data_IF_871559590564
#
_entry.id   IF_871559590564
#
_cell.length_a   1.000
_cell.length_b   1.000
_cell.length_c   1.000
_cell.angle_alpha   90.00
_cell.angle_beta   90.00
_cell.angle_gamma   90.00
#
_symmetry.space_group_name_H-M   'P 1'
#
loop_
_entity.id
_entity.type
_entity.pdbx_description
1 polymer ?
#
# COMPACT_ATOMS: atom_id res chain seq x y z
N UNK A 1 -24.60 -14.06 -39.98
CA UNK A 1 -23.03 -13.91 -39.56
C UNK A 1 -21.82 -14.33 -40.39
N UNK A 2 -20.92 -14.53 -41.08
CA UNK A 2 -19.89 -15.18 -41.45
C UNK A 2 -18.81 -15.62 -39.55
N UNK A 3 -18.49 -16.49 -39.81
CA UNK A 3 -17.45 -16.77 -38.76
C UNK A 3 -16.29 -17.39 -39.43
N UNK A 4 -15.11 -16.46 -39.28
CA UNK A 4 -13.71 -17.85 -39.88
C UNK A 4 -13.10 -18.56 -38.61
N UNK A 5 -12.62 -19.82 -37.90
CA UNK A 5 -12.07 -20.32 -37.61
C UNK A 5 -10.56 -20.31 -38.21
N UNK A 6 -8.99 -19.63 -37.22
CA UNK A 6 -8.25 -20.04 -37.43
C UNK A 6 -7.06 -20.29 -36.24
N UNK A 7 -6.20 -20.83 -36.35
CA UNK A 7 -5.34 -21.42 -35.03
C UNK A 7 -4.70 -19.98 -35.32
N UNK A 8 -4.16 -19.32 -35.74
CA UNK A 8 -3.43 -18.29 -36.21
C UNK A 8 -3.48 -17.49 -37.08
N UNK A 9 -3.76 -16.16 -36.64
CA UNK A 9 -3.58 -15.11 -37.84
C UNK A 9 -2.34 -14.05 -38.04
N UNK A 10 -1.69 -14.07 -38.72
CA UNK A 10 0.01 -13.65 -38.65
C UNK A 10 -0.05 -12.83 -39.73
N UNK A 11 0.90 -11.73 -40.18
CA UNK A 11 0.69 -10.88 -41.19
C UNK A 11 1.40 -11.62 -42.03
N UNK A 12 0.89 -11.42 -43.41
CA UNK A 12 1.48 -11.74 -45.02
C UNK A 12 2.79 -10.57 -45.17
N UNK A 13 3.00 -9.34 -44.93
CA UNK A 13 3.99 -8.67 -45.71
C UNK A 13 4.06 -7.79 -44.41
N UNK A 14 4.97 -6.79 -44.68
CA UNK A 14 5.25 -5.45 -43.55
C UNK A 14 5.13 -6.13 -41.77
N UNK A 15 5.33 -4.82 -40.83
CA UNK A 15 5.35 -5.09 -39.42
C UNK A 15 3.68 -4.81 -38.77
N UNK A 16 3.03 -4.88 -39.53
CA UNK A 16 1.37 -4.46 -38.93
C UNK A 16 0.41 -5.60 -38.91
N UNK A 17 -0.03 -6.10 -38.53
CA UNK A 17 -1.39 -6.64 -38.78
C UNK A 17 -2.64 -5.87 -37.82
N UNK A 18 -3.87 -5.22 -39.10
CA UNK A 18 -4.33 -4.73 -38.20
C UNK A 18 -5.78 -5.17 -38.23
N UNK A 19 -6.52 -5.14 -37.30
CA UNK A 19 -7.66 -6.01 -36.73
C UNK A 19 -8.44 -5.33 -36.46
N UNK A 20 -9.50 -4.82 -37.30
CA UNK A 20 -10.59 -3.98 -37.61
C UNK A 20 -10.04 -2.52 -37.78
N UNK A 21 -11.51 -1.45 -37.89
CA UNK A 21 -11.07 -0.16 -38.48
C UNK A 21 -11.82 0.74 -37.07
N UNK A 22 -11.32 2.05 -37.80
CA UNK A 22 -11.69 3.33 -36.78
C UNK A 22 -13.10 2.74 -36.05
N UNK A 23 -13.70 2.70 -34.81
CA UNK A 23 -15.08 2.71 -34.51
C UNK A 23 -15.12 0.90 -34.07
N UNK A 24 -14.29 0.18 -34.54
CA UNK A 24 -14.08 -1.35 -34.39
C UNK A 24 -14.12 -1.49 -32.94
N UNK A 25 -14.94 -2.75 -32.01
CA UNK A 25 -14.26 -3.35 -31.11
C UNK A 25 -14.19 -4.72 -31.28
N UNK A 26 -12.67 -5.18 -30.87
CA UNK A 26 -11.84 -6.16 -31.07
C UNK A 26 -12.32 -7.01 -29.25
N UNK A 27 -13.10 -8.33 -29.28
CA UNK A 27 -13.31 -8.75 -28.21
C UNK A 27 -12.85 -9.65 -28.20
N UNK A 28 -12.11 -10.30 -26.55
CA UNK A 28 -11.93 -11.58 -26.53
C UNK A 28 -12.90 -12.57 -25.68
N UNK A 29 -13.08 -13.71 -26.39
CA UNK A 29 -14.04 -14.65 -25.49
C UNK A 29 -13.50 -14.70 -24.03
N UNK A 30 -14.35 -15.59 -23.64
CA UNK A 30 -14.78 -15.54 -22.25
C UNK A 30 -13.67 -16.56 -22.34
N UNK A 31 -12.83 -16.51 -20.96
CA UNK A 31 -11.21 -17.13 -20.78
C UNK A 31 -10.11 -16.78 -21.44
N UNK A 32 -10.05 -16.22 -22.36
CA UNK A 32 -9.25 -15.79 -23.58
C UNK A 32 -8.43 -14.55 -22.20
N UNK A 33 -7.32 -14.79 -22.80
CA UNK A 33 -6.16 -13.75 -22.32
C UNK A 33 -5.38 -13.01 -23.48
N UNK A 34 -5.22 -12.08 -23.48
CA UNK A 34 -4.31 -11.00 -24.11
C UNK A 34 -2.80 -11.15 -23.58
N UNK A 35 -1.66 -11.00 -25.19
CA UNK A 35 -0.59 -10.68 -24.30
C UNK A 35 -0.14 -10.29 -25.67
N UNK A 36 1.02 -8.48 -25.29
CA UNK A 36 1.24 -7.48 -26.05
C UNK A 36 0.25 -6.74 -26.75
N UNK A 37 -1.35 -6.86 -25.99
CA UNK A 37 -1.98 -6.10 -27.07
C UNK A 37 -2.06 -4.70 -25.91
N UNK A 38 -1.50 -3.56 -26.65
CA UNK A 38 -1.86 -2.08 -25.94
C UNK A 38 -2.15 -2.14 -24.61
N UNK A 39 -1.16 -1.38 -24.25
CA UNK A 39 -1.59 -0.71 -22.67
C UNK A 39 -2.74 -0.74 -22.58
N UNK A 40 -4.19 -1.10 -21.31
CA UNK A 40 -4.95 -0.67 -20.92
C UNK A 40 -5.23 0.50 -19.74
N UNK A 41 -3.83 1.46 -19.60
CA UNK A 41 -3.59 2.47 -19.30
C UNK A 41 -3.61 2.32 -17.58
N UNK A 42 -2.72 0.66 -17.60
CA UNK A 42 -2.23 0.36 -15.95
C UNK A 42 -1.25 -0.64 -15.93
N UNK A 43 -0.39 -0.90 -15.66
CA UNK A 43 0.71 -1.57 -15.23
C UNK A 43 0.37 -2.42 -14.26
N UNK A 44 1.19 -4.21 -15.59
CA UNK A 44 1.37 -5.55 -15.13
C UNK A 44 1.94 -5.58 -13.63
N UNK A 45 1.20 -5.81 -12.80
CA UNK A 45 1.90 -5.80 -11.43
C UNK A 45 2.75 -7.18 -11.18
N UNK A 46 4.32 -6.96 -10.60
CA UNK A 46 4.73 -8.04 -9.99
C UNK A 46 4.35 -8.28 -8.83
N UNK A 47 3.65 -9.10 -8.65
CA UNK A 47 3.27 -9.69 -7.20
C UNK A 47 4.61 -10.40 -5.90
N UNK A 48 5.68 -10.45 -7.04
CA UNK A 48 7.04 -10.55 -5.89
C UNK A 48 7.50 -9.53 -5.55
N UNK A 49 7.57 -9.06 -4.26
CA UNK A 49 8.10 -8.13 -3.77
C UNK A 49 9.90 -7.78 -4.41
N UNK A 50 10.06 -6.35 -4.41
CA UNK A 50 11.41 -6.49 -4.82
C UNK A 50 12.38 -5.65 -3.25
N UNK A 51 13.34 -6.74 -2.93
CA UNK A 51 14.29 -6.49 -1.83
C UNK A 51 15.77 -5.88 -2.41
N UNK A 52 15.87 -5.83 -3.28
CA UNK A 52 17.31 -5.40 -4.08
C UNK A 52 17.14 -4.26 -5.21
N UNK A 53 18.16 -3.75 -5.62
CA UNK A 53 18.25 -3.41 -6.74
C UNK A 53 17.88 -4.15 -7.89
N UNK A 54 16.87 -3.27 -9.10
CA UNK A 54 16.56 -3.10 -10.20
C UNK A 54 16.66 -2.53 -10.51
N UNK A 55 16.44 -3.16 -12.26
CA UNK A 55 15.58 -1.91 -13.61
C UNK A 55 14.29 -2.46 -13.74
N UNK A 56 13.55 -1.57 -14.02
CA UNK A 56 12.17 -1.60 -14.07
C UNK A 56 11.92 -1.62 -15.80
N UNK A 57 10.95 -2.07 -16.01
CA UNK A 57 10.43 -2.60 -17.21
C UNK A 57 9.11 -2.04 -17.76
N UNK A 58 9.21 -1.24 -18.65
CA UNK A 58 8.14 -0.61 -19.22
C UNK A 58 6.70 -1.36 -19.13
N UNK A 59 5.47 -1.18 -18.94
CA UNK A 59 4.34 -1.64 -18.61
C UNK A 59 4.16 -2.27 -17.36
N UNK A 60 5.16 -2.66 -16.65
CA UNK A 60 5.07 -3.27 -14.84
C UNK A 60 5.14 -1.94 -13.63
N UNK A 61 4.28 -2.86 -13.08
CA UNK A 61 4.65 -2.44 -11.49
C UNK A 61 5.04 -2.98 -10.49
N UNK A 62 5.51 -2.57 -10.03
CA UNK A 62 6.78 -3.61 -8.74
C UNK A 62 6.15 -2.94 -7.13
N UNK A 63 6.05 -3.67 -6.07
CA UNK A 63 6.13 -3.52 -4.97
C UNK A 63 7.35 -3.88 -4.02
N UNK A 64 7.87 -2.65 -3.90
CA UNK A 64 9.22 -2.74 -3.33
C UNK A 64 9.48 -2.66 -1.79
N UNK A 65 10.06 -3.62 -0.93
CA UNK A 65 9.90 -3.88 0.31
C UNK A 65 11.40 -3.30 0.86
N UNK A 66 11.38 -2.56 1.57
CA UNK A 66 12.38 -1.69 2.01
C UNK A 66 12.85 -1.96 3.53
N UNK A 67 12.41 -3.34 3.91
CA UNK A 67 12.57 -3.75 5.43
C UNK A 67 14.28 -3.84 6.12
N UNK A 68 14.82 -4.55 4.93
CA UNK A 68 16.28 -4.95 5.42
C UNK A 68 16.89 -3.57 5.01
N UNK A 69 16.68 -2.75 4.11
CA UNK A 69 17.77 -1.33 3.52
C UNK A 69 17.19 -0.59 2.13
N UNK A 70 17.76 0.37 1.89
CA UNK A 70 17.29 1.20 1.01
C UNK A 70 17.15 0.13 -0.42
N UNK A 71 16.47 0.78 -1.51
CA UNK A 71 16.00 0.27 -3.00
C UNK A 71 16.52 1.09 -3.82
N UNK A 72 17.35 0.53 -4.80
CA UNK A 72 17.42 1.45 -6.58
C UNK A 72 16.52 0.99 -6.78
N UNK A 73 16.09 1.44 -7.77
CA UNK A 73 15.07 0.92 -9.10
C UNK A 73 15.68 2.27 -10.06
N UNK A 74 16.01 1.51 -11.14
CA UNK A 74 16.71 1.83 -12.31
C UNK A 74 15.88 1.92 -13.44
N UNK A 75 15.15 3.42 -13.80
CA UNK A 75 14.11 3.50 -14.57
C UNK A 75 14.45 3.35 -15.89
N UNK A 76 13.62 2.69 -16.95
CA UNK A 76 13.98 2.02 -18.16
C UNK A 76 14.95 3.02 -18.86
N UNK A 77 15.96 2.12 -19.79
CA UNK A 77 16.64 2.71 -20.76
C UNK A 77 15.72 3.20 -22.06
N UNK A 78 16.42 4.61 -22.50
CA UNK A 78 15.59 4.90 -24.39
C UNK A 78 14.06 4.64 -24.09
N UNK A 79 13.67 5.14 -23.17
CA UNK A 79 12.14 5.25 -23.16
C UNK A 79 11.75 6.02 -24.61
N UNK A 80 9.97 5.58 -24.64
CA UNK A 80 9.58 5.54 -25.70
C UNK A 80 8.12 6.39 -25.11
N UNK A 81 7.79 7.42 -25.68
CA UNK A 81 6.38 8.72 -25.13
C UNK A 81 5.15 7.34 -24.98
N UNK A 82 4.78 7.31 -23.92
CA UNK A 82 3.50 6.54 -23.19
C UNK A 82 4.27 5.33 -22.45
N UNK A 83 5.59 5.12 -22.16
CA UNK A 83 6.12 4.46 -21.22
C UNK A 83 5.73 4.62 -20.22
N UNK A 84 5.10 3.68 -19.26
CA UNK A 84 4.48 3.53 -18.09
C UNK A 84 5.49 2.43 -16.96
N UNK A 85 5.81 3.25 -15.47
CA UNK A 85 6.14 2.34 -14.75
C UNK A 85 5.37 2.56 -13.22
N UNK A 86 5.06 1.88 -12.74
CA UNK A 86 4.45 2.11 -11.25
C UNK A 86 5.15 1.58 -10.18
N UNK A 87 5.37 1.95 -8.56
CA UNK A 87 6.34 1.35 -7.46
C UNK A 87 5.03 2.15 -6.49
N UNK A 88 5.05 0.44 -5.93
CA UNK A 88 4.10 0.87 -4.46
C UNK A 88 5.09 0.47 -3.13
N UNK A 89 4.95 0.77 -2.04
CA UNK A 89 5.75 0.66 -0.73
C UNK A 89 5.12 -0.72 -0.49
N UNK A 90 5.90 -1.85 -0.07
CA UNK A 90 5.16 -2.84 0.09
C UNK A 90 4.88 -3.20 1.89
N UNK A 91 6.06 -2.71 2.05
CA UNK A 91 6.10 -2.68 3.74
C UNK A 91 5.59 -1.65 4.66
N UNK A 92 5.43 -0.38 3.94
CA UNK A 92 5.19 0.92 4.59
C UNK A 92 6.22 1.09 5.35
N UNK A 93 7.28 1.20 4.86
CA UNK A 93 8.66 1.30 5.45
C UNK A 93 9.97 2.27 4.34
N UNK A 94 9.10 2.97 3.63
CA UNK A 94 9.72 3.74 2.49
C UNK A 94 10.38 5.12 3.36
N UNK A 95 9.82 5.46 4.50
CA UNK A 95 10.19 6.54 5.59
C UNK A 95 11.29 5.96 6.44
N UNK A 96 11.66 4.77 6.56
CA UNK A 96 12.94 4.60 7.23
C UNK A 96 13.83 4.32 6.18
N UNK A 97 13.72 3.22 4.66
CA UNK A 97 14.80 3.15 3.86
C UNK A 97 13.85 3.51 2.57
N UNK A 98 14.81 4.56 2.23
CA UNK A 98 13.89 5.49 0.61
C UNK A 98 14.48 4.40 -0.16
N UNK A 99 13.80 4.46 -1.22
CA UNK A 99 13.35 4.23 -2.43
C UNK A 99 14.27 5.14 -3.17
N UNK A 100 15.15 4.79 -4.16
CA UNK A 100 15.79 5.88 -4.97
C UNK A 100 15.53 5.33 -6.48
N UNK A 101 15.20 6.69 -7.68
CA UNK A 101 14.68 6.32 -8.86
C UNK A 101 15.73 6.72 -9.19
N UNK A 102 16.57 5.90 -10.27
CA UNK A 102 18.09 6.42 -11.00
C UNK A 102 17.17 6.32 -12.14
N UNK A 103 17.31 8.23 -12.80
CA UNK A 103 17.07 8.32 -14.04
C UNK A 103 17.05 7.97 -15.19
N UNK A 104 18.58 7.03 -15.36
CA UNK A 104 18.97 5.99 -16.48
C UNK A 104 19.18 7.15 -17.77
N UNK A 105 19.64 8.26 -17.71
CA UNK A 105 20.27 9.27 -18.80
C UNK A 105 18.89 10.10 -19.22
N UNK A 106 17.76 9.59 -18.71
CA UNK A 106 15.86 10.24 -18.76
C UNK A 106 15.79 11.59 -17.72
N UNK A 107 15.20 12.51 -18.04
CA UNK A 107 14.59 13.27 -17.14
C UNK A 107 13.51 12.56 -16.24
N UNK A 108 13.33 13.20 -14.88
CA UNK A 108 12.32 13.01 -14.46
C UNK A 108 11.63 14.59 -14.01
N UNK A 109 10.18 14.68 -13.95
CA UNK A 109 10.10 16.13 -14.00
C UNK A 109 10.90 17.26 -14.75
N UNK A 110 11.31 17.03 -16.15
CA UNK A 110 12.05 17.68 -16.42
C UNK A 110 13.51 18.30 -16.00
N UNK A 111 14.14 17.54 -15.25
CA UNK A 111 15.21 17.53 -14.31
C UNK A 111 15.39 16.31 -14.32
N UNK A 112 17.12 16.20 -14.84
CA UNK A 112 18.25 15.29 -14.85
C UNK A 112 18.63 14.62 -13.68
N UNK A 113 18.31 14.01 -12.76
CA UNK A 113 18.50 14.09 -11.44
C UNK A 113 17.95 12.46 -11.08
N UNK A 114 18.32 12.08 -9.94
CA UNK A 114 17.31 10.51 -9.42
C UNK A 114 16.69 11.67 -8.64
N UNK A 115 15.32 10.82 -8.33
CA UNK A 115 14.50 11.18 -7.25
C UNK A 115 14.31 9.97 -6.21
N UNK A 116 13.70 10.60 -4.88
CA UNK A 116 13.66 9.37 -3.63
C UNK A 116 11.81 9.47 -3.61
N UNK A 117 11.83 8.06 -3.04
CA UNK A 117 10.17 7.97 -2.38
C UNK A 117 10.72 7.16 -0.88
N UNK A 118 9.92 8.67 -0.03
CA UNK A 118 10.42 8.78 1.28
C UNK A 118 9.43 8.92 2.21
N UNK A 119 7.96 8.32 1.75
CA UNK A 119 6.63 8.69 2.57
C UNK A 119 6.08 7.38 2.81
N UNK A 120 6.14 7.03 4.52
CA UNK A 120 5.20 5.88 4.50
C UNK A 120 3.87 5.50 3.35
N UNK A 121 4.32 4.24 2.89
CA UNK A 121 2.68 3.90 2.60
C UNK A 121 2.57 4.86 0.79
N UNK A 122 4.19 5.14 0.27
CA UNK A 122 4.11 5.67 -1.00
C UNK A 122 3.34 4.87 -1.96
N UNK A 123 2.83 5.10 -3.11
CA UNK A 123 2.67 4.71 -4.12
C UNK A 123 2.83 5.50 -5.54
N UNK A 124 3.41 5.53 -7.07
CA UNK A 124 3.71 6.46 -8.01
C UNK A 124 3.17 5.35 -9.14
N UNK A 125 2.71 6.36 -9.97
CA UNK A 125 3.16 5.63 -11.49
C UNK A 125 3.57 7.35 -12.14
N UNK A 126 4.60 6.74 -12.77
CA UNK A 126 5.21 7.55 -14.00
C UNK A 126 5.09 7.06 -15.32
N UNK A 127 4.75 8.42 -16.29
CA UNK A 127 4.76 8.17 -17.84
C UNK A 127 6.04 8.92 -18.15
N UNK A 128 6.53 8.26 -18.88
CA UNK A 128 7.60 9.07 -20.01
C UNK A 128 6.67 9.72 -21.18
N UNK A 129 7.02 11.35 -21.08
CA UNK A 129 5.99 11.89 -22.06
C UNK A 129 7.07 12.24 -23.31
N UNK A 130 8.09 12.70 -23.28
CA UNK A 130 8.86 13.20 -24.12
C UNK A 130 10.77 13.31 -23.58
N UNK A 131 11.48 13.84 -24.61
CA UNK A 131 12.98 14.09 -23.50
C UNK A 131 13.07 15.67 -23.21
N UNK A 132 12.28 16.40 -23.28
CA UNK A 132 11.95 17.39 -22.76
C UNK A 132 11.67 17.64 -20.74
N UNK A 133 10.80 16.86 -20.44
CA UNK A 133 9.65 17.01 -19.24
C UNK A 133 10.44 15.28 -18.39
N UNK A 134 10.78 14.31 -19.75
CA UNK A 134 10.82 12.94 -19.71
C UNK A 134 9.85 12.26 -18.79
N UNK A 135 10.10 11.98 -17.61
CA UNK A 135 9.27 10.74 -16.65
C UNK A 135 8.29 11.47 -15.99
N UNK A 136 6.85 11.62 -15.92
CA UNK A 136 6.03 12.72 -15.17
C UNK A 136 5.49 11.88 -14.03
N UNK A 137 4.80 12.27 -12.94
CA UNK A 137 4.51 11.32 -12.35
C UNK A 137 3.01 12.03 -12.99
N UNK A 138 2.15 10.63 -12.77
CA UNK A 138 0.47 10.81 -13.26
C UNK A 138 -0.75 10.17 -12.06
N UNK A 139 -0.18 9.58 -10.78
CA UNK A 139 -0.40 8.88 -9.83
C UNK A 139 0.60 8.70 -8.54
N UNK A 140 -0.04 9.43 -7.73
CA UNK A 140 0.46 9.74 -6.33
C UNK A 140 -0.13 9.43 -5.01
N UNK A 141 -0.17 8.50 -4.44
CA UNK A 141 -0.87 8.39 -3.09
C UNK A 141 0.31 7.77 -2.06
N UNK A 142 0.35 9.12 -0.95
CA UNK A 142 0.96 8.93 0.17
C UNK A 142 0.34 8.07 1.14
N UNK A 143 -0.57 7.53 0.99
CA UNK A 143 -1.16 6.39 2.24
C UNK A 143 -2.28 5.37 1.40
N UNK A 144 -1.45 3.82 2.26
CA UNK A 144 -2.68 3.22 2.09
C UNK A 144 -4.02 2.85 2.72
N UNK A 145 -4.85 2.18 1.45
CA UNK A 145 -6.26 2.10 2.53
C UNK A 145 -5.89 0.64 3.35
N UNK A 146 -6.08 0.81 4.80
CA UNK A 146 -5.72 0.34 5.95
C UNK A 146 -7.04 -0.76 6.34
N UNK A 147 -7.00 -1.98 6.69
CA UNK A 147 -8.46 -2.09 7.22
C UNK A 147 -8.39 -2.08 8.42
N UNK A 148 -9.87 -1.89 9.26
CA UNK A 148 -9.86 -1.63 10.48
C UNK A 148 -9.54 -2.22 11.22
N UNK A 149 -9.06 -2.25 12.46
CA UNK A 149 -8.43 -3.06 13.50
C UNK A 149 -8.88 -2.72 15.15
N UNK A 150 -9.41 -3.33 15.99
CA UNK A 150 -9.46 -2.56 16.74
C UNK A 150 -9.17 -3.02 18.54
N UNK A 151 -8.61 -2.15 19.25
CA UNK A 151 -7.95 -2.92 20.66
C UNK A 151 -9.20 -3.93 20.98
N UNK A 152 -8.41 -5.26 21.45
CA UNK A 152 -9.05 -6.11 22.54
C UNK A 152 -8.43 -6.42 23.36
N UNK A 153 -8.84 -6.60 25.21
CA UNK A 153 -8.04 -7.14 26.03
C UNK A 153 -9.47 -7.84 26.86
N UNK A 154 -8.45 -8.59 27.63
CA UNK A 154 -9.50 -9.22 28.89
C UNK A 154 -8.58 -8.40 30.26
N UNK A 155 -9.13 -9.48 31.49
CA UNK A 155 -9.04 -8.63 33.00
C UNK A 155 -10.32 -7.32 33.67
N UNK A 156 -10.32 -7.36 34.96
CA UNK A 156 -11.28 -6.77 35.75
C UNK A 156 -12.59 -7.47 35.22
N UNK A 157 -13.53 -6.49 35.29
CA UNK A 157 -15.39 -6.54 35.12
C UNK A 157 -15.03 -5.55 34.25
N UNK A 158 -15.80 -6.01 33.26
CA UNK A 158 -15.73 -5.90 31.66
C UNK A 158 -17.31 -5.14 31.48
N UNK A 159 -17.54 -4.22 31.00
CA UNK A 159 -18.91 -3.81 30.66
C UNK A 159 -18.97 -2.62 29.25
N UNK A 160 -19.62 -2.25 28.80
CA UNK A 160 -19.86 -1.96 27.31
C UNK A 160 -20.90 -0.61 27.75
N UNK A 161 -20.16 0.22 26.69
CA UNK A 161 -20.80 1.78 26.71
C UNK A 161 -20.84 1.96 25.32
N UNK A 162 -21.90 2.02 24.47
CA UNK A 162 -21.37 2.16 22.98
C UNK A 162 -20.17 1.96 22.14
N UNK A 163 -19.60 1.79 21.63
CA UNK A 163 -18.20 1.62 20.80
C UNK A 163 -17.06 1.78 21.54
N UNK A 164 -17.47 1.51 23.00
CA UNK A 164 -15.79 1.39 24.21
C UNK A 164 -16.54 -0.10 25.09
N UNK A 165 -15.62 -0.41 25.41
CA UNK A 165 -15.23 -1.51 26.63
C UNK A 165 -14.43 -0.85 27.53
N UNK A 166 -14.90 -1.10 28.38
CA UNK A 166 -14.54 -0.66 29.79
C UNK A 166 -14.41 -1.60 30.71
N UNK A 167 -12.95 -1.35 31.57
CA UNK A 167 -12.53 -2.56 32.38
C UNK A 167 -11.75 -1.92 33.70
N UNK A 168 -12.90 -2.76 35.10
CA UNK A 168 -12.78 -1.88 36.53
C UNK A 168 -12.20 -3.12 36.76
N UNK A 169 -11.13 -2.93 37.38
CA UNK A 169 -10.18 -3.13 38.90
C UNK A 169 -10.80 -2.33 40.01
N UNK A 170 -11.32 -3.42 40.86
CA UNK A 170 -11.59 -3.45 42.70
C UNK A 170 -10.37 -3.92 43.60
N UNK A 171 -9.88 -4.62 42.89
CA UNK A 171 -8.75 -5.28 43.46
C UNK A 171 -7.73 -5.78 42.84
N UNK A 172 -6.36 -6.67 43.20
CA UNK A 172 -5.25 -6.98 41.84
C UNK A 172 -5.82 -7.98 40.90
N UNK A 173 -5.30 -7.43 39.82
CA UNK A 173 -5.74 -7.81 39.07
C UNK A 173 -4.83 -7.49 37.04
N UNK A 174 -4.57 -8.26 36.29
CA UNK A 174 -4.27 -8.30 35.22
C UNK A 174 -5.13 -7.62 34.12
N UNK A 175 -4.66 -6.55 33.28
CA UNK A 175 -5.25 -5.79 32.08
C UNK A 175 -4.34 -6.68 31.01
N UNK A 176 -4.90 -7.84 30.07
CA UNK A 176 -3.74 -8.45 29.36
C UNK A 176 -4.49 -8.22 27.84
N UNK A 177 -3.82 -7.26 26.98
CA UNK A 177 -4.02 -7.09 25.69
C UNK A 177 -3.87 -8.27 24.88
N UNK A 178 -5.00 -8.96 24.01
CA UNK A 178 -5.01 -9.79 22.73
C UNK A 178 -4.61 -8.84 21.73
N UNK A 179 -5.15 -7.55 21.32
CA UNK A 179 -5.24 -7.11 19.81
C UNK A 179 -4.80 -5.76 20.34
N UNK A 180 -3.38 -5.24 19.59
CA UNK A 180 -3.20 -3.76 19.99
C UNK A 180 -4.20 -2.64 19.11
N UNK A 181 -4.59 -3.36 18.39
CA UNK A 181 -5.59 -2.66 17.10
C UNK A 181 -4.79 -1.87 16.02
N UNK A 182 -5.40 -0.85 15.27
CA UNK A 182 -4.29 0.15 14.54
C UNK A 182 -5.53 1.57 14.54
N UNK A 183 -4.25 2.41 14.18
CA UNK A 183 -4.65 4.22 14.61
C UNK A 183 -6.38 4.05 13.75
N UNK A 184 -6.82 3.33 12.63
CA UNK A 184 -7.68 3.51 11.25
C UNK A 184 -9.05 3.21 12.74
N UNK A 185 -8.69 1.46 13.20
CA UNK A 185 -10.28 1.98 14.31
C UNK A 185 -9.41 2.37 15.67
N UNK A 186 -8.63 1.79 17.03
CA UNK A 186 -7.96 2.07 17.82
C UNK A 186 -6.86 1.41 18.55
N UNK A 187 -6.07 1.97 18.79
CA UNK A 187 -4.77 1.74 19.61
C UNK A 187 -4.39 2.17 20.75
N UNK A 188 -5.18 3.37 21.22
CA UNK A 188 -5.18 4.05 22.47
C UNK A 188 -6.12 3.37 23.05
N UNK A 189 -5.33 4.00 24.60
CA UNK A 189 -6.96 4.12 25.88
C UNK A 189 -6.50 4.39 26.75
N UNK A 190 -7.95 5.12 27.18
CA UNK A 190 -7.46 6.18 28.46
C UNK A 190 -7.83 5.56 29.68
N UNK A 191 -7.69 5.59 30.77
CA UNK A 191 -7.16 5.28 32.49
C UNK A 191 -7.50 6.31 33.18
N UNK A 192 -8.12 5.86 34.49
CA UNK A 192 -8.52 6.53 35.47
C UNK A 192 -7.84 5.38 36.92
N UNK A 193 -6.89 5.88 37.72
CA UNK A 193 -6.43 5.29 38.40
C UNK A 193 -6.98 6.79 39.67
N UNK A 194 -7.62 5.96 40.73
CA UNK A 194 -8.10 6.16 42.43
C UNK A 194 -7.63 5.65 43.27
N UNK A 195 -6.64 5.90 43.82
CA UNK A 195 -5.86 5.41 45.10
C UNK A 195 -6.98 5.22 46.27
N UNK A 196 -6.45 3.84 47.20
CA UNK A 196 -7.66 4.01 48.52
C UNK A 196 -7.28 5.36 49.15
N UNK A 197 -8.79 5.06 50.15
CA UNK A 197 -8.48 6.44 50.93
C UNK A 197 -7.86 5.84 52.16
N UNK A 198 -6.79 6.70 53.09
CA UNK A 198 -6.39 6.48 54.16
C UNK A 198 -7.38 5.98 55.15
N UNK A 199 -6.92 5.08 55.82
CA UNK A 199 -7.34 4.45 57.33
C UNK A 199 -7.49 5.56 58.25
N UNK A 200 -8.15 5.54 59.51
CA UNK A 200 -8.50 5.90 60.67
C UNK A 200 -7.56 5.33 61.52
N UNK A 201 -7.01 5.43 62.84
CA UNK A 201 -6.54 4.36 64.23
C UNK A 201 -7.37 3.21 64.02
N UNK A 202 -6.98 2.20 63.57
CA UNK A 202 -7.75 0.71 63.81
C UNK A 202 -8.84 0.01 62.66
N UNK A 203 -8.40 1.14 61.57
CA UNK A 203 -9.57 0.54 60.70
C UNK A 203 -8.61 0.61 59.09
N UNK A 204 -8.95 -0.49 58.66
CA UNK A 204 -8.12 -0.34 56.96
C UNK A 204 -8.83 1.10 55.89
N UNK A 205 -8.02 1.39 55.26
CA UNK A 205 -8.45 2.44 54.56
C UNK A 205 -9.33 1.72 53.18
N UNK A 206 -9.50 2.86 52.55
CA UNK A 206 -10.38 2.14 51.34
C UNK A 206 -9.81 1.24 50.16
N UNK A 207 -10.30 0.82 49.45
CA UNK A 207 -9.97 -0.13 48.26
C UNK A 207 -9.74 1.05 47.11
N UNK A 208 -8.80 1.03 46.44
CA UNK A 208 -8.54 1.87 45.19
C UNK A 208 -9.27 1.45 43.67
N UNK A 209 -9.74 2.26 42.87
CA UNK A 209 -9.75 1.71 41.72
C UNK A 209 -9.33 2.26 40.67
N UNK A 210 -9.06 1.04 39.49
CA UNK A 210 -8.39 1.35 38.03
C UNK A 210 -9.61 1.55 36.98
N UNK A 211 -9.73 2.16 36.24
CA UNK A 211 -10.64 1.84 35.14
C UNK A 211 -9.76 2.57 33.87
N UNK A 212 -10.07 1.44 33.02
CA UNK A 212 -9.60 1.72 31.68
C UNK A 212 -10.21 1.63 30.20
N UNK A 213 -10.31 2.16 29.39
CA UNK A 213 -11.78 1.84 28.36
C UNK A 213 -10.58 2.05 27.39
N UNK A 214 -11.46 1.64 26.08
CA UNK A 214 -10.55 1.90 24.99
C UNK A 214 -12.45 1.23 23.78
N UNK A 215 -12.13 2.46 22.78
CA UNK A 215 -13.43 1.78 21.53
C UNK A 215 -12.41 0.50 20.74
N UNK A 216 -13.88 -0.52 21.18
CA UNK A 216 -13.96 -2.11 20.65
C UNK A 216 -14.66 -2.18 18.90
N UNK A 217 -15.22 -1.22 18.63
CA UNK A 217 -16.04 -1.43 16.70
C UNK A 217 -16.05 -0.07 16.93
#
# INVERSE_FOLDING_TARGET
MSTVKVNTVDKRTGSTLTLGGCGTTVTLGAGATQSGFGRTGTVDWCTTAKTSPFTGVSGKGYFVNTTCGAVTVTLPASPSAGDIISIADYASTFQTNNVTLCNNSSKINGVCATASLSTQGQSITLVYVDATEGWKNVQDSTSNVTGTTYMSATGGTITCCGDYKIHTFTADGCFSVSSAGNPVGSNTVDYLVVAGGGGTVGRAGGSGIVIIRYKYQ
#
